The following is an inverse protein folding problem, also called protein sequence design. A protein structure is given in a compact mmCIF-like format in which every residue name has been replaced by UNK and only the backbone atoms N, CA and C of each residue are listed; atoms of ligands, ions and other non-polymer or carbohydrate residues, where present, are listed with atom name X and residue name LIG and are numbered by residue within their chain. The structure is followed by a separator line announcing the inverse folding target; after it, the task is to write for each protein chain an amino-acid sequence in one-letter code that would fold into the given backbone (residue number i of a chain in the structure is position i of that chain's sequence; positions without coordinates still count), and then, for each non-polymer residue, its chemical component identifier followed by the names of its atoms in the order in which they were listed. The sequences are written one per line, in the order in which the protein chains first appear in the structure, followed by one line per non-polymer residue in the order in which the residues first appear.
data_IF_366214657908
#
_entry.id   IF_366214657908
#
_cell.length_a   1.000
_cell.length_b   1.000
_cell.length_c   1.000
_cell.angle_alpha   90.00
_cell.angle_beta   90.00
_cell.angle_gamma   90.00
#
_symmetry.space_group_name_H-M   'P 1'
#
loop_
_entity.id
_entity.type
_entity.pdbx_description
1 polymer ?
#
# COMPACT_ATOMS: atom_id res chain seq x y z
N UNK A 1 -19.50 -47.51 -17.30
CA UNK A 1 -20.95 -46.83 -16.95
C UNK A 1 -21.19 -47.21 -14.96
N UNK A 2 -21.03 -46.36 -14.40
CA UNK A 2 -21.98 -45.50 -13.19
C UNK A 2 -20.98 -44.55 -12.73
N UNK A 3 -21.65 -43.40 -12.31
CA UNK A 3 -21.75 -42.63 -11.67
C UNK A 3 -22.19 -42.80 -10.50
N UNK A 4 -21.90 -42.33 -9.13
CA UNK A 4 -22.56 -42.03 -8.28
C UNK A 4 -21.72 -40.90 -7.66
N UNK A 5 -22.24 -39.70 -7.01
CA UNK A 5 -22.23 -38.34 -6.57
C UNK A 5 -22.19 -38.76 -4.88
N UNK A 6 -21.46 -38.51 -4.15
CA UNK A 6 -21.67 -38.02 -2.50
C UNK A 6 -20.91 -36.57 -2.29
N UNK A 7 -22.27 -35.59 -2.04
CA UNK A 7 -21.80 -34.16 -1.63
C UNK A 7 -22.08 -34.77 0.06
N UNK A 8 -20.92 -34.30 0.60
CA UNK A 8 -21.53 -34.22 1.90
C UNK A 8 -20.50 -33.00 2.55
N UNK A 9 -21.25 -31.57 2.94
CA UNK A 9 -20.83 -30.67 3.64
C UNK A 9 -20.54 -30.61 4.99
N UNK A 10 -19.19 -30.69 5.40
CA UNK A 10 -19.33 -30.17 7.20
C UNK A 10 -19.33 -28.81 7.40
N UNK A 11 -20.30 -28.82 8.08
CA UNK A 11 -19.94 -27.36 8.75
C UNK A 11 -19.67 -26.89 9.82
N UNK A 12 -18.97 -25.33 9.76
CA UNK A 12 -18.50 -24.55 10.54
C UNK A 12 -19.46 -24.02 11.34
N UNK A 13 -18.59 -24.72 13.18
CA UNK A 13 -18.94 -23.75 14.60
C UNK A 13 -17.92 -23.07 14.64
N UNK A 14 -18.10 -21.83 14.33
CA UNK A 14 -17.57 -20.85 15.00
C UNK A 14 -17.65 -20.19 16.30
N UNK A 15 -17.09 -20.28 17.26
CA UNK A 15 -17.02 -20.11 18.81
C UNK A 15 -17.45 -18.97 18.98
N UNK A 16 -17.61 -17.84 19.21
CA UNK A 16 -17.67 -16.56 19.80
C UNK A 16 -16.92 -16.61 20.84
N UNK A 17 -15.76 -15.87 22.08
CA UNK A 17 -16.29 -15.13 23.35
C UNK A 17 -16.42 -14.09 23.41
N UNK A 18 -18.03 -13.44 23.74
CA UNK A 18 -18.05 -12.38 24.89
C UNK A 18 -17.22 -11.72 25.18
N UNK A 19 -17.63 -10.60 24.51
CA UNK A 19 -18.03 -8.77 25.37
C UNK A 19 -18.40 -8.87 26.32
N UNK A 20 -16.92 -8.16 27.31
CA UNK A 20 -17.41 -7.31 28.82
C UNK A 20 -16.89 -6.34 28.42
N UNK A 21 -17.59 -5.21 29.19
CA UNK A 21 -17.23 -3.66 29.40
C UNK A 21 -16.30 -3.52 30.44
N UNK A 22 -15.25 -3.05 30.14
CA UNK A 22 -14.64 -2.05 31.25
C UNK A 22 -14.64 -0.65 31.36
N UNK A 23 -15.99 0.25 31.83
CA UNK A 23 -15.62 1.06 32.12
C UNK A 23 -14.46 1.82 32.61
N UNK A 24 -13.69 3.21 32.00
CA UNK A 24 -12.50 3.52 32.76
C UNK A 24 -12.46 4.80 32.00
N UNK A 25 -13.62 5.61 32.52
CA UNK A 25 -13.81 6.96 31.66
C UNK A 25 -12.21 7.87 32.84
N UNK A 26 -10.92 7.75 32.19
CA UNK A 26 -9.43 8.13 32.52
C UNK A 26 -9.68 9.56 31.39
N UNK A 27 -10.12 10.66 32.13
CA UNK A 27 -10.14 12.34 31.79
C UNK A 27 -8.88 12.45 31.69
N UNK A 28 -8.56 12.30 29.96
CA UNK A 28 -7.65 13.01 29.47
C UNK A 28 -7.79 14.50 29.58
N UNK A 29 -7.54 15.35 30.43
CA UNK A 29 -7.44 16.76 29.91
C UNK A 29 -6.55 16.51 28.32
N UNK A 30 -7.21 17.15 27.87
CA UNK A 30 -6.80 17.32 26.18
C UNK A 30 -5.77 18.61 26.39
N UNK A 31 -4.56 18.60 26.45
CA UNK A 31 -3.43 19.72 26.16
C UNK A 31 -3.35 19.50 25.02
N UNK A 32 -3.91 20.82 24.76
CA UNK A 32 -3.95 20.84 22.83
C UNK A 32 -2.94 20.72 22.31
N UNK A 33 -1.99 20.72 21.03
CA UNK A 33 -0.76 20.40 21.03
C UNK A 33 -0.18 21.73 20.41
N UNK A 34 0.88 22.12 21.50
CA UNK A 34 1.59 23.22 21.49
C UNK A 34 2.39 23.35 20.27
N UNK A 35 1.74 23.45 18.98
CA UNK A 35 2.47 23.80 17.63
C UNK A 35 3.55 25.09 18.26
N UNK A 36 4.93 24.86 18.08
CA UNK A 36 5.77 25.89 17.80
C UNK A 36 5.57 26.79 16.71
N UNK A 37 5.19 27.14 16.69
CA UNK A 37 4.63 28.92 15.73
C UNK A 37 5.38 30.05 16.29
N UNK A 38 6.65 30.21 15.85
CA UNK A 38 7.63 31.60 15.19
C UNK A 38 8.45 31.65 16.47
N UNK A 39 9.68 31.80 16.11
CA UNK A 39 10.37 32.70 16.58
C UNK A 39 11.97 31.97 16.06
N UNK A 40 12.36 30.70 15.09
CA UNK A 40 13.75 30.21 14.61
C UNK A 40 14.11 31.46 14.03
N UNK A 41 14.74 32.58 14.19
CA UNK A 41 15.58 32.95 13.34
C UNK A 41 16.56 32.09 12.43
N UNK A 42 15.85 32.18 11.31
CA UNK A 42 16.86 31.12 10.57
C UNK A 42 18.62 31.98 10.57
N UNK A 43 19.70 31.40 11.35
CA UNK A 43 20.69 32.54 11.47
C UNK A 43 21.23 32.49 10.10
N UNK A 44 21.20 33.04 8.79
CA UNK A 44 21.61 32.70 7.45
C UNK A 44 22.96 33.27 8.21
N UNK A 45 23.90 33.04 8.74
CA UNK A 45 25.07 33.14 8.92
C UNK A 45 25.68 32.13 8.12
N UNK A 46 26.45 33.19 7.06
CA UNK A 46 27.02 31.58 5.95
C UNK A 46 27.97 30.77 6.27
N UNK A 47 28.33 30.26 7.34
CA UNK A 47 28.55 29.17 8.25
C UNK A 47 28.86 27.75 7.32
N UNK A 48 29.31 27.64 6.59
CA UNK A 48 30.11 26.46 5.54
C UNK A 48 28.85 25.63 6.26
N UNK A 49 27.77 25.57 5.76
CA UNK A 49 27.40 24.05 5.52
C UNK A 49 27.82 22.82 5.19
N UNK A 50 28.11 22.33 6.08
CA UNK A 50 29.16 20.87 6.45
C UNK A 50 28.73 20.31 4.80
N UNK A 51 29.32 19.59 4.45
CA UNK A 51 28.85 18.42 3.38
C UNK A 51 27.78 17.30 3.71
N UNK A 52 27.21 17.03 2.61
CA UNK A 52 25.93 16.06 3.49
C UNK A 52 26.49 14.60 3.66
N UNK A 53 28.02 14.44 3.50
CA UNK A 53 28.59 12.94 4.04
C UNK A 53 29.60 13.51 4.91
N UNK A 54 29.75 14.54 5.46
CA UNK A 54 30.36 15.37 6.36
C UNK A 54 30.13 14.05 7.49
N UNK A 55 30.97 13.40 8.50
CA UNK A 55 30.79 12.73 9.62
C UNK A 55 29.93 13.63 10.60
N UNK A 56 30.31 14.40 11.09
CA UNK A 56 29.81 15.27 12.08
C UNK A 56 27.99 15.05 11.98
N UNK A 57 27.67 15.30 11.05
CA UNK A 57 26.22 14.99 10.84
C UNK A 57 26.02 13.38 10.79
N UNK A 58 26.58 12.45 11.48
CA UNK A 58 26.21 11.04 11.83
C UNK A 58 26.31 10.91 13.29
N UNK A 59 26.84 11.74 14.00
CA UNK A 59 27.15 11.90 15.36
C UNK A 59 25.58 12.24 15.98
N UNK A 60 25.39 11.37 16.69
CA UNK A 60 23.85 11.87 17.40
C UNK A 60 24.16 13.15 18.50
N UNK A 61 23.22 14.04 18.28
CA UNK A 61 23.20 15.38 19.26
C UNK A 61 23.35 15.17 20.73
N UNK A 62 22.56 13.94 21.14
CA UNK A 62 22.63 13.37 22.52
C UNK A 62 23.62 11.96 22.58
N UNK A 63 23.93 11.98 23.61
CA UNK A 63 24.68 10.54 24.08
C UNK A 63 23.72 9.54 24.25
N UNK A 64 22.67 9.91 24.58
CA UNK A 64 21.46 8.87 25.04
C UNK A 64 20.52 8.35 23.96
N UNK A 65 20.95 9.08 22.73
CA UNK A 65 20.29 8.38 21.20
C UNK A 65 21.40 7.36 20.49
N UNK A 66 20.51 6.34 20.61
CA UNK A 66 21.30 5.06 19.68
C UNK A 66 21.65 5.86 18.62
N UNK A 67 22.69 5.34 18.21
CA UNK A 67 23.70 5.68 16.74
C UNK A 67 22.55 4.76 15.83
N UNK A 68 21.98 5.39 14.71
CA UNK A 68 21.00 5.05 13.72
C UNK A 68 22.17 4.88 12.30
N UNK A 69 23.02 3.17 12.97
CA UNK A 69 23.92 3.19 11.73
C UNK A 69 22.54 2.36 10.50
N UNK A 70 22.42 2.97 9.91
CA UNK A 70 21.14 2.67 8.54
C UNK A 70 21.88 1.43 7.74
N UNK A 71 23.34 1.18 8.35
CA UNK A 71 23.83 -0.41 7.61
C UNK A 71 24.37 -1.14 8.71
N UNK A 72 24.42 -2.28 8.75
CA UNK A 72 25.19 -2.86 10.05
C UNK A 72 26.55 -2.64 9.86
N UNK A 73 27.47 -3.04 10.35
CA UNK A 73 28.71 -2.47 11.24
C UNK A 73 29.17 -3.96 10.21
N UNK A 74 28.84 -4.88 9.97
CA UNK A 74 29.06 -6.43 9.10
C UNK A 74 28.90 -5.92 7.09
N UNK A 75 28.50 -5.20 7.23
CA UNK A 75 28.40 -4.95 5.44
C UNK A 75 29.48 -4.31 4.98
N UNK A 76 29.96 -5.22 4.39
CA UNK A 76 30.98 -4.82 2.99
C UNK A 76 29.48 -4.55 2.24
N UNK A 77 29.90 -3.22 1.40
CA UNK A 77 29.42 -2.25 0.22
C UNK A 77 28.62 -3.31 -0.93
N UNK A 78 28.59 -4.81 -1.03
CA UNK A 78 27.96 -5.92 -1.63
C UNK A 78 26.95 -6.07 -1.07
N UNK A 79 26.77 -6.26 0.09
CA UNK A 79 25.59 -6.90 1.05
C UNK A 79 24.41 -6.10 1.03
N UNK A 80 24.63 -4.68 1.33
CA UNK A 80 23.66 -3.37 1.03
C UNK A 80 22.96 -3.78 0.43
N UNK A 81 22.45 -4.04 -0.96
CA UNK A 81 21.70 -5.02 -1.84
C UNK A 81 20.79 -6.07 -1.65
N UNK A 82 20.94 -6.64 -0.36
CA UNK A 82 20.32 -7.57 -0.37
C UNK A 82 19.25 -7.38 1.07
N UNK A 83 19.05 -6.34 0.84
CA UNK A 83 17.87 -5.60 2.17
C UNK A 83 16.78 -5.31 1.77
N UNK A 84 15.60 -5.55 2.73
CA UNK A 84 13.99 -5.22 1.72
C UNK A 84 14.01 -3.49 2.17
N UNK A 85 13.71 -2.77 1.35
CA UNK A 85 13.73 -1.05 1.62
C UNK A 85 12.76 -0.80 2.04
N UNK A 86 11.92 -1.69 2.69
CA UNK A 86 10.29 -0.82 3.40
C UNK A 86 10.77 -1.53 4.86
N UNK A 87 11.66 -2.42 5.23
CA UNK A 87 12.00 -3.21 6.60
C UNK A 87 13.52 -2.92 7.03
N UNK A 88 14.60 -2.69 6.11
CA UNK A 88 15.53 -2.28 6.21
C UNK A 88 16.17 -3.84 7.31
N UNK A 89 15.55 -5.01 7.18
CA UNK A 89 16.15 -6.37 7.45
C UNK A 89 16.36 -7.18 6.04
N UNK A 90 17.26 -8.24 6.06
CA UNK A 90 17.56 -8.72 5.74
C UNK A 90 16.26 -9.83 5.10
N UNK A 91 16.39 -10.10 3.49
CA UNK A 91 14.63 -10.82 3.16
C UNK A 91 15.00 -11.79 3.89
N UNK A 92 13.48 -12.75 4.35
CA UNK A 92 13.40 -13.46 5.23
C UNK A 92 13.42 -14.91 4.00
N UNK A 93 13.00 -15.49 4.37
CA UNK A 93 13.57 -17.03 3.17
C UNK A 93 11.83 -17.24 2.82
N UNK A 94 10.78 -16.97 3.78
CA UNK A 94 9.26 -16.82 3.33
C UNK A 94 8.37 -15.52 2.04
N UNK A 95 9.92 -14.32 2.23
CA UNK A 95 10.19 -13.67 1.44
C UNK A 95 10.67 -13.89 0.55
N UNK A 96 11.27 -14.12 -0.03
CA UNK A 96 12.02 -14.65 -0.85
C UNK A 96 11.36 -16.50 -2.29
N UNK A 97 10.93 -16.55 -1.46
CA UNK A 97 9.83 -17.89 -1.82
C UNK A 97 8.70 -16.88 -1.75
N UNK A 98 8.03 -16.33 -1.63
CA UNK A 98 6.53 -15.60 -1.72
C UNK A 98 6.54 -14.32 -3.07
N UNK A 99 7.72 -14.07 -3.44
CA UNK A 99 7.74 -12.78 -4.40
C UNK A 99 8.85 -13.55 -5.70
N UNK A 100 9.09 -14.83 -5.46
CA UNK A 100 9.58 -15.90 -6.64
C UNK A 100 11.41 -15.29 -6.72
N UNK A 101 12.42 -14.51 -5.51
CA UNK A 101 13.16 -13.76 -6.21
C UNK A 101 14.21 -14.65 -7.15
N UNK A 102 13.94 -15.80 -6.33
CA UNK A 102 14.93 -16.95 -7.10
C UNK A 102 14.90 -17.27 -8.73
N UNK A 103 13.25 -16.74 -9.18
CA UNK A 103 12.90 -16.95 -10.19
C UNK A 103 14.03 -15.58 -11.17
N UNK A 104 13.40 -14.37 -10.57
CA UNK A 104 13.62 -13.03 -11.27
C UNK A 104 15.38 -13.38 -10.98
N UNK A 105 16.15 -13.88 -10.17
CA UNK A 105 17.70 -14.00 -10.13
C UNK A 105 17.73 -14.44 -11.72
N UNK A 106 17.19 -15.62 -11.78
CA UNK A 106 18.02 -16.17 -12.76
C UNK A 106 17.56 -15.99 -14.08
N UNK A 107 16.53 -14.98 -14.59
CA UNK A 107 16.46 -14.33 -15.79
C UNK A 107 17.17 -12.72 -15.58
N UNK A 108 17.50 -12.42 -14.55
CA UNK A 108 18.23 -11.19 -14.48
C UNK A 108 19.84 -11.73 -14.43
N UNK A 109 20.38 -12.43 -14.03
CA UNK A 109 21.74 -12.90 -14.49
C UNK A 109 22.61 -13.22 -15.43
N UNK A 110 23.47 -12.84 -16.07
CA UNK A 110 24.20 -13.48 -17.13
C UNK A 110 24.86 -14.76 -16.70
N UNK A 111 25.37 -15.67 -17.61
CA UNK A 111 25.87 -16.82 -17.51
C UNK A 111 27.40 -16.63 -16.46
N UNK A 112 28.10 -15.23 -16.02
CA UNK A 112 28.83 -14.85 -15.55
C UNK A 112 28.20 -14.63 -14.11
N UNK A 113 27.56 -14.75 -14.01
CA UNK A 113 26.69 -14.57 -12.49
C UNK A 113 26.22 -12.94 -12.24
N UNK A 114 26.57 -11.73 -13.07
CA UNK A 114 26.97 -10.72 -13.52
C UNK A 114 25.28 -10.21 -13.86
N UNK A 115 24.67 -8.89 -12.93
CA UNK A 115 23.64 -8.26 -13.52
C UNK A 115 23.15 -8.00 -15.14
N UNK A 116 22.66 -8.38 -15.96
CA UNK A 116 22.34 -7.74 -17.27
C UNK A 116 21.44 -6.60 -17.17
N UNK A 117 21.70 -5.23 -16.95
CA UNK A 117 21.25 -4.02 -17.07
C UNK A 117 20.25 -4.33 -18.13
N UNK A 118 20.24 -4.30 -19.22
CA UNK A 118 19.26 -4.44 -20.48
C UNK A 118 18.24 -5.87 -20.18
N UNK A 119 18.53 -6.87 -19.10
CA UNK A 119 17.68 -7.76 -19.64
C UNK A 119 16.37 -7.12 -18.20
N UNK A 120 16.71 -6.35 -17.52
CA UNK A 120 16.47 -5.94 -15.99
C UNK A 120 15.60 -4.68 -17.04
N UNK A 121 15.88 -4.34 -17.93
CA UNK A 121 15.19 -3.01 -17.91
C UNK A 121 14.31 -4.00 -18.98
N UNK A 122 14.34 -4.39 -19.93
CA UNK A 122 13.13 -5.51 -20.63
C UNK A 122 12.43 -5.83 -19.34
N UNK A 123 12.44 -6.67 -18.29
CA UNK A 123 11.69 -6.65 -17.37
C UNK A 123 10.95 -5.99 -16.84
N UNK A 124 11.18 -4.94 -16.99
CA UNK A 124 10.79 -3.66 -16.00
C UNK A 124 10.10 -3.06 -16.83
N UNK A 125 9.92 -3.24 -18.06
CA UNK A 125 9.28 -2.13 -19.14
C UNK A 125 8.02 -3.64 -19.02
N UNK A 126 8.40 -4.44 -19.28
CA UNK A 126 7.27 -5.81 -19.73
C UNK A 126 6.03 -6.11 -18.30
N UNK A 127 6.54 -5.21 -16.99
CA UNK A 127 5.91 -5.30 -15.77
C UNK A 127 4.91 -3.94 -15.94
N UNK A 128 5.76 -2.87 -16.68
CA UNK A 128 4.70 -1.70 -16.34
C UNK A 128 4.09 -2.25 -17.63
N UNK A 129 4.29 -2.59 -18.80
CA UNK A 129 3.13 -2.80 -19.47
C UNK A 129 1.75 -3.96 -18.94
N UNK A 130 2.22 -4.50 -18.17
CA UNK A 130 1.16 -5.52 -17.75
C UNK A 130 0.21 -5.04 -16.79
N UNK A 131 1.31 -4.12 -15.97
CA UNK A 131 0.19 -3.39 -15.00
C UNK A 131 -0.11 -2.05 -15.79
N UNK A 132 0.08 -1.67 -16.64
CA UNK A 132 -0.53 -0.87 -17.73
C UNK A 132 -2.50 -1.11 -17.95
N UNK A 133 -1.81 -2.35 -18.76
CA UNK A 133 -3.36 -3.43 -19.47
C UNK A 133 -4.05 -3.54 -18.23
N UNK A 134 -4.23 -3.77 -16.87
CA UNK A 134 -4.83 -3.97 -15.78
C UNK A 134 -5.25 -2.73 -15.35
N UNK A 135 -4.74 -1.67 -15.56
CA UNK A 135 -5.31 -0.76 -14.58
C UNK A 135 -6.76 -0.25 -16.00
N UNK A 136 -6.07 0.37 -17.63
CA UNK A 136 -7.16 0.20 -18.21
C UNK A 136 -8.45 -0.58 -18.65
N UNK A 137 -8.12 -2.24 -18.45
CA UNK A 137 -9.23 -3.10 -18.00
C UNK A 137 -10.22 -2.55 -17.15
N UNK A 138 -9.29 -1.75 -16.06
CA UNK A 138 -10.13 -1.85 -14.96
C UNK A 138 -10.95 -0.24 -14.68
N UNK A 139 -10.37 0.47 -15.56
CA UNK A 139 -11.13 1.72 -15.84
C UNK A 139 -12.15 1.76 -17.07
N UNK A 140 -12.27 0.74 -17.73
CA UNK A 140 -13.01 0.25 -18.97
C UNK A 140 -14.45 -0.49 -18.41
N UNK A 141 -14.33 -1.35 -17.12
CA UNK A 141 -14.70 -1.84 -16.69
C UNK A 141 -15.82 -0.95 -15.75
N UNK A 142 -15.02 -0.13 -14.79
CA UNK A 142 -15.74 1.10 -13.95
C UNK A 142 -16.78 2.27 -14.72
N UNK A 143 -16.13 2.60 -16.27
CA UNK A 143 -16.99 3.02 -17.26
C UNK A 143 -17.85 2.81 -17.67
N UNK A 144 -17.86 1.34 -17.81
CA UNK A 144 -19.04 0.63 -18.29
C UNK A 144 -20.14 0.44 -16.87
N UNK A 145 -19.94 0.17 -15.76
CA UNK A 145 -20.68 0.65 -15.03
C UNK A 145 -20.92 1.86 -14.62
N UNK A 146 -20.96 2.84 -14.67
CA UNK A 146 -21.20 4.04 -14.65
C UNK A 146 -21.89 4.76 -15.62
N UNK A 147 -21.65 4.23 -17.20
CA UNK A 147 -22.68 4.33 -18.04
C UNK A 147 -24.15 3.46 -17.71
N UNK A 148 -23.99 2.17 -17.34
CA UNK A 148 -25.29 1.65 -16.57
C UNK A 148 -26.12 2.08 -15.61
N UNK A 149 -25.62 2.42 -14.59
CA UNK A 149 -26.00 3.65 -13.65
C UNK A 149 -26.63 4.55 -13.79
N UNK A 150 -26.00 5.32 -14.97
CA UNK A 150 -26.68 6.65 -15.62
C UNK A 150 -28.19 6.09 -16.54
N UNK A 151 -27.79 5.08 -17.37
CA UNK A 151 -29.32 4.60 -18.22
C UNK A 151 -30.31 3.69 -17.05
N UNK A 152 -29.78 3.37 -15.89
CA UNK A 152 -30.91 3.24 -14.71
C UNK A 152 -31.29 4.13 -14.11
N UNK A 153 -31.16 5.34 -13.68
CA UNK A 153 -30.89 6.25 -13.19
C UNK A 153 -31.78 6.76 -14.09
N UNK A 154 -31.61 7.42 -15.22
CA UNK A 154 -32.82 7.87 -16.22
C UNK A 154 -33.99 7.21 -16.68
N UNK A 155 -34.20 5.89 -16.71
CA UNK A 155 -35.08 4.88 -16.35
C UNK A 155 -35.34 5.33 -15.16
N UNK A 156 -35.21 5.24 -13.83
CA UNK A 156 -36.19 5.48 -12.70
C UNK A 156 -36.64 7.20 -13.12
N UNK A 157 -35.69 8.04 -13.41
CA UNK A 157 -36.52 9.33 -13.67
C UNK A 157 -37.56 9.42 -14.37
N UNK A 158 -37.72 8.53 -15.34
CA UNK A 158 -38.98 8.58 -16.44
C UNK A 158 -40.03 7.89 -15.09
N UNK A 159 -39.99 6.95 -14.89
CA UNK A 159 -40.55 5.85 -13.78
C UNK A 159 -41.50 6.98 -12.62
N UNK A 160 -40.58 8.03 -11.85
CA UNK A 160 -41.16 8.62 -11.16
C UNK A 160 -41.90 9.79 -11.95
N UNK A 161 -41.53 10.63 -12.82
CA UNK A 161 -42.73 11.46 -13.77
C UNK A 161 -43.82 10.81 -14.12
N UNK A 162 -43.92 9.62 -14.80
CA UNK A 162 -45.14 8.50 -15.25
C UNK A 162 -45.57 8.31 -14.11
N UNK A 163 -45.29 7.72 -12.54
CA UNK A 163 -45.93 7.91 -11.43
C UNK A 163 -46.30 9.56 -10.99
N UNK A 164 -45.60 10.29 -11.16
CA UNK A 164 -46.17 12.17 -10.40
C UNK A 164 -47.60 12.29 -11.49
N UNK A 165 -47.47 12.42 -12.52
CA UNK A 165 -48.17 12.52 -13.32
C UNK A 165 -49.72 11.75 -13.05
N UNK A 166 -49.66 9.79 -13.12
CA UNK A 166 -50.30 9.28 -12.65
C UNK A 166 -51.16 9.51 -11.31
N UNK A 167 -50.51 9.75 -10.25
CA UNK A 167 -50.73 9.90 -8.86
C UNK A 167 -51.34 11.07 -8.41
N UNK A 168 -50.93 12.68 -9.00
CA UNK A 168 -50.73 14.20 -8.91
C UNK A 168 -52.06 14.16 -9.99
N UNK A 169 -52.58 13.67 -10.70
CA UNK A 169 -53.40 13.89 -11.46
C UNK A 169 -55.32 13.31 -10.93
N UNK A 170 -55.12 12.82 -9.83
CA UNK A 170 -56.05 11.91 -9.48
C UNK A 170 -56.33 13.03 -8.00
N UNK A 171 -56.09 13.99 -7.64
CA UNK A 171 -56.57 14.85 -6.78
C UNK A 171 -57.56 16.27 -7.18
N UNK A 172 -57.86 16.50 -8.37
CA UNK A 172 -58.74 17.53 -8.48
C UNK A 172 -59.48 17.59 -9.82
N UNK A 173 -60.53 16.22 -9.43
CA UNK A 173 -61.26 16.11 -10.12
C UNK A 173 -62.75 15.62 -9.37
#
# INVERSE_FOLDING_TARGET
MAQILDESRSSATAKDPANSPVAGHSSHVAAAPVSPTQGRKHSTSLAETLPLDHPARAVPVHSSLPTLNLLPDSAEPATAANVNPLTLAPFTPAELASHKYDELRKTVLNDRGEVDLDRVRAEQEEAIKQIKTRMEERERKESEIDKEIAEKEKFREVERKILRRRMGGREGG
#
